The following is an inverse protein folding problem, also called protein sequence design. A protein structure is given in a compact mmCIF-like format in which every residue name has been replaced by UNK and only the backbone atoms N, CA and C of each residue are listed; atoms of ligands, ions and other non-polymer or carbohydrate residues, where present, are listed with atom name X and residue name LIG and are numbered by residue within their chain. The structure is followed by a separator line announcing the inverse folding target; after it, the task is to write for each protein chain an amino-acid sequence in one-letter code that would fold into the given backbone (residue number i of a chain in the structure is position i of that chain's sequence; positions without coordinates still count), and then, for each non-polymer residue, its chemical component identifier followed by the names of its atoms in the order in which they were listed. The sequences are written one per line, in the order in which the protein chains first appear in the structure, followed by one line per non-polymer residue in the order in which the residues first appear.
data_IF_336061207967
#
_entry.id   IF_336061207967
#
_cell.length_a   1.000
_cell.length_b   1.000
_cell.length_c   1.000
_cell.angle_alpha   90.00
_cell.angle_beta   90.00
_cell.angle_gamma   90.00
#
_symmetry.space_group_name_H-M   'P 1'
#
loop_
_entity.id
_entity.type
_entity.pdbx_description
1 polymer ?
#
# COMPACT_ATOMS: atom_id res chain seq x y z
N UNK A 1 3.65 -23.27 -43.84
CA UNK A 1 3.26 -24.86 -43.70
C UNK A 1 2.46 -24.78 -42.15
N UNK A 2 1.26 -24.75 -42.39
CA UNK A 2 0.08 -25.12 -41.02
C UNK A 2 0.82 -25.45 -40.02
N UNK A 3 1.42 -25.42 -39.06
CA UNK A 3 2.03 -26.12 -37.66
C UNK A 3 0.49 -26.84 -37.40
N UNK A 4 -0.44 -27.28 -37.72
CA UNK A 4 -1.82 -28.03 -37.33
C UNK A 4 -0.81 -29.48 -38.16
N UNK A 5 -0.58 -29.43 -39.61
CA UNK A 5 -0.76 -30.66 -39.96
C UNK A 5 0.42 -31.46 -39.19
N UNK A 6 1.64 -30.47 -38.81
CA UNK A 6 2.43 -31.52 -38.30
C UNK A 6 2.35 -32.36 -37.01
N UNK A 7 1.22 -31.90 -36.29
CA UNK A 7 0.53 -31.99 -34.66
C UNK A 7 -0.30 -33.33 -34.90
N UNK A 8 -1.04 -33.71 -36.39
CA UNK A 8 -1.53 -34.65 -36.41
C UNK A 8 -1.54 -36.47 -36.02
N UNK A 9 0.15 -36.65 -36.38
CA UNK A 9 1.27 -37.49 -36.27
C UNK A 9 1.39 -37.79 -34.23
N UNK A 10 0.49 -36.91 -33.60
CA UNK A 10 1.00 -37.19 -32.24
C UNK A 10 -0.26 -36.62 -31.23
N UNK A 11 -0.25 -38.02 -30.40
CA UNK A 11 -1.18 -37.55 -29.15
C UNK A 11 -0.67 -36.91 -28.13
N UNK A 12 -1.62 -36.32 -27.37
CA UNK A 12 -0.75 -35.18 -26.40
C UNK A 12 -1.98 -36.13 -25.06
N UNK A 13 -1.70 -36.87 -24.01
CA UNK A 13 -2.21 -36.75 -22.70
C UNK A 13 -1.28 -36.01 -21.19
N UNK A 14 -2.46 -36.85 -20.57
CA UNK A 14 -1.81 -36.16 -18.69
C UNK A 14 -0.19 -37.09 -18.32
N UNK A 15 0.04 -38.21 -18.99
CA UNK A 15 0.97 -39.17 -18.78
C UNK A 15 -0.04 -40.20 -17.89
N UNK A 16 -1.12 -39.92 -17.71
CA UNK A 16 -1.41 -41.22 -16.52
C UNK A 16 -3.05 -42.01 -17.62
N UNK A 17 -2.77 -41.61 -18.29
CA UNK A 17 -3.68 -42.22 -19.81
C UNK A 17 -4.77 -41.44 -20.52
N UNK A 18 -5.44 -40.72 -19.82
CA UNK A 18 -5.99 -39.71 -20.26
C UNK A 18 -5.65 -38.56 -21.36
N UNK A 19 -5.96 -38.88 -22.50
CA UNK A 19 -6.07 -38.32 -23.68
C UNK A 19 -6.50 -36.71 -23.64
N UNK A 20 -5.33 -35.90 -24.40
CA UNK A 20 -6.15 -34.39 -24.11
C UNK A 20 -6.06 -33.45 -23.26
N UNK A 21 -5.38 -34.00 -22.22
CA UNK A 21 -5.36 -33.41 -20.97
C UNK A 21 -3.98 -33.01 -20.48
N UNK A 22 -3.69 -32.28 -19.35
CA UNK A 22 -2.51 -32.28 -18.96
C UNK A 22 -2.72 -32.04 -17.22
N UNK A 23 -1.13 -32.91 -17.06
CA UNK A 23 -1.82 -33.17 -14.93
C UNK A 23 -1.24 -31.73 -14.55
N UNK A 24 -2.16 -32.27 -13.79
CA UNK A 24 -1.85 -31.09 -12.40
C UNK A 24 -1.69 -31.79 -11.05
N UNK A 25 -0.48 -31.41 -10.28
CA UNK A 25 -0.27 -31.97 -9.18
C UNK A 25 -0.12 -30.98 -8.46
N UNK A 26 -0.70 -30.61 -7.39
CA UNK A 26 -0.15 -29.89 -6.08
C UNK A 26 0.89 -30.20 -5.31
N UNK A 27 1.63 -29.52 -5.74
CA UNK A 27 3.36 -30.32 -4.67
C UNK A 27 3.07 -29.95 -2.89
N UNK A 28 2.49 -28.47 -2.85
CA UNK A 28 2.59 -28.34 -1.80
C UNK A 28 1.24 -27.30 -1.32
N UNK A 29 0.48 -27.25 0.03
CA UNK A 29 -0.86 -26.67 0.30
C UNK A 29 -0.44 -25.37 0.59
N UNK A 30 -2.08 -24.44 0.40
CA UNK A 30 -1.46 -23.07 1.08
C UNK A 30 -1.13 -22.87 2.16
N UNK A 31 -0.07 -22.02 1.98
CA UNK A 31 0.69 -21.71 3.49
C UNK A 31 1.19 -20.26 3.17
N UNK A 32 0.97 -19.34 4.42
CA UNK A 32 2.67 -18.35 4.33
C UNK A 32 3.68 -19.01 3.88
N UNK A 33 4.57 -18.70 3.02
CA UNK A 33 5.73 -19.44 2.43
C UNK A 33 6.53 -18.37 1.69
N UNK A 34 8.61 -18.67 1.97
CA UNK A 34 8.56 -17.68 0.91
C UNK A 34 8.46 -18.20 -0.36
N UNK A 35 8.89 -16.89 -1.02
CA UNK A 35 8.21 -16.72 -2.59
C UNK A 35 9.80 -17.72 -3.21
N UNK A 36 9.46 -17.60 -4.62
CA UNK A 36 10.58 -18.42 -5.75
C UNK A 36 11.05 -17.67 -6.06
N UNK A 37 11.92 -17.92 -7.02
CA UNK A 37 12.75 -17.20 -7.72
C UNK A 37 12.83 -15.74 -7.53
N UNK A 38 12.06 -15.10 -8.65
CA UNK A 38 11.86 -13.65 -8.86
C UNK A 38 11.34 -12.91 -7.47
N UNK A 39 10.96 -13.33 -7.03
CA UNK A 39 10.79 -13.09 -5.61
C UNK A 39 11.33 -13.33 -3.86
N UNK A 40 12.69 -13.89 -4.20
CA UNK A 40 13.54 -14.60 -3.07
C UNK A 40 13.23 -13.59 -2.02
N UNK A 41 13.41 -13.72 -0.80
CA UNK A 41 13.62 -12.52 -0.17
C UNK A 41 12.26 -12.68 0.36
N UNK A 42 10.95 -12.48 -0.19
CA UNK A 42 9.68 -12.11 0.42
C UNK A 42 9.09 -13.06 0.51
N UNK A 43 8.31 -13.00 1.84
CA UNK A 43 6.86 -14.22 1.82
C UNK A 43 5.96 -13.78 1.63
N UNK A 44 4.73 -14.63 1.47
CA UNK A 44 3.67 -14.92 0.90
C UNK A 44 2.67 -16.21 1.00
N UNK A 45 1.30 -15.78 0.64
CA UNK A 45 0.80 -17.47 0.79
C UNK A 45 0.70 -17.95 -0.51
N UNK A 46 0.80 -18.81 -0.62
CA UNK A 46 1.18 -19.31 -1.80
C UNK A 46 1.20 -21.29 -2.20
N UNK A 47 1.02 -21.77 -3.17
CA UNK A 47 1.07 -23.56 -3.32
C UNK A 47 1.92 -23.70 -4.11
N UNK A 48 2.64 -24.34 -4.45
CA UNK A 48 3.26 -25.11 -5.68
C UNK A 48 2.34 -26.06 -6.11
N UNK A 49 2.20 -25.86 -7.61
CA UNK A 49 1.82 -26.76 -8.78
C UNK A 49 2.54 -27.41 -9.70
N UNK A 50 2.79 -28.54 -10.47
CA UNK A 50 3.60 -29.09 -10.87
C UNK A 50 2.41 -29.23 -12.33
N UNK A 51 2.94 -29.01 -13.74
CA UNK A 51 2.25 -29.42 -14.70
C UNK A 51 3.04 -30.24 -15.64
N UNK A 52 2.43 -31.22 -16.04
CA UNK A 52 2.88 -32.36 -16.88
C UNK A 52 1.98 -32.31 -18.15
N UNK A 53 2.89 -32.32 -19.34
CA UNK A 53 1.98 -32.32 -20.65
C UNK A 53 3.00 -33.82 -21.07
N UNK A 54 2.30 -34.79 -21.31
CA UNK A 54 3.08 -35.83 -22.52
C UNK A 54 2.92 -36.16 -23.58
N UNK A 55 3.59 -36.67 -24.89
CA UNK A 55 3.23 -36.53 -25.51
C UNK A 55 3.67 -37.99 -27.03
N UNK A 56 2.94 -38.43 -27.55
CA UNK A 56 3.20 -39.69 -28.17
C UNK A 56 3.16 -39.70 -29.80
N UNK A 57 4.34 -40.41 -29.90
CA UNK A 57 4.00 -40.02 -31.83
C UNK A 57 3.18 -41.72 -32.12
N UNK A 58 1.79 -41.27 -33.14
CA UNK A 58 1.25 -42.07 -33.46
C UNK A 58 1.95 -43.45 -34.63
N UNK A 59 2.84 -42.86 -35.34
CA UNK A 59 3.10 -43.36 -36.48
C UNK A 59 4.16 -43.91 -36.43
N UNK A 60 4.85 -44.48 -35.57
CA UNK A 60 5.57 -45.70 -34.74
C UNK A 60 5.04 -46.71 -33.66
N UNK A 61 5.90 -47.94 -34.28
CA UNK A 61 5.82 -49.41 -33.37
C UNK A 61 6.37 -49.28 -31.74
N UNK A 62 6.55 -48.49 -31.68
CA UNK A 62 7.14 -48.11 -30.16
C UNK A 62 6.60 -47.12 -29.51
N UNK A 63 6.09 -47.62 -28.16
CA UNK A 63 5.29 -46.66 -27.22
C UNK A 63 5.75 -45.69 -26.57
N UNK A 64 6.76 -45.25 -27.18
CA UNK A 64 7.65 -43.84 -26.17
C UNK A 64 7.05 -42.20 -26.36
N UNK A 65 6.80 -42.13 -25.14
CA UNK A 65 6.01 -41.32 -24.39
C UNK A 65 7.15 -39.98 -23.92
N UNK A 66 7.43 -38.86 -24.84
CA UNK A 66 8.28 -37.95 -23.77
C UNK A 66 7.02 -36.76 -22.84
N UNK A 67 8.12 -36.10 -22.28
CA UNK A 67 6.57 -35.26 -21.44
C UNK A 67 7.28 -33.53 -21.35
N UNK A 68 6.92 -32.77 -21.62
CA UNK A 68 7.44 -31.64 -20.18
C UNK A 68 6.93 -31.15 -19.32
N UNK A 69 7.78 -30.83 -18.05
CA UNK A 69 7.09 -30.30 -16.77
C UNK A 69 7.28 -29.28 -16.54
N UNK A 70 7.01 -27.98 -16.07
CA UNK A 70 6.94 -27.02 -15.18
C UNK A 70 6.28 -27.22 -13.72
N UNK A 71 7.29 -26.41 -12.92
CA UNK A 71 6.48 -26.31 -11.19
C UNK A 71 6.13 -24.32 -11.20
N UNK A 72 5.29 -23.94 -11.05
CA UNK A 72 4.76 -23.07 -10.58
C UNK A 72 4.27 -23.03 -9.03
N UNK A 73 4.33 -21.52 -8.59
CA UNK A 73 3.85 -21.30 -7.40
C UNK A 73 2.78 -20.12 -7.64
N UNK A 74 1.60 -20.90 -7.25
CA UNK A 74 0.42 -19.67 -7.60
C UNK A 74 0.26 -19.05 -6.14
N UNK A 75 0.80 -17.37 -6.22
CA UNK A 75 0.84 -16.64 -5.37
C UNK A 75 0.04 -15.82 -4.78
N UNK A 76 0.25 -15.23 -3.46
CA UNK A 76 -0.79 -14.09 -3.24
C UNK A 76 -0.14 -13.14 -2.25
N UNK A 77 0.57 -12.16 -2.50
CA UNK A 77 1.91 -11.43 -2.24
C UNK A 77 1.19 -10.19 -1.48
N UNK A 78 1.75 -10.30 -0.05
CA UNK A 78 1.50 -8.64 0.89
C UNK A 78 2.08 -7.54 -0.05
N UNK A 79 1.15 -6.63 -0.42
CA UNK A 79 1.49 -5.49 -0.86
C UNK A 79 2.55 -4.33 0.22
N UNK A 80 2.74 -4.67 1.32
CA UNK A 80 2.90 -4.36 2.09
C UNK A 80 4.39 -4.57 2.71
N UNK A 81 4.58 -6.17 1.59
CA UNK A 81 5.97 -6.83 2.07
C UNK A 81 6.87 -5.87 1.13
N UNK A 82 6.76 -4.74 0.48
CA UNK A 82 7.25 -4.23 -0.20
C UNK A 82 7.71 -2.76 0.54
N UNK A 83 9.01 -2.11 0.05
CA UNK A 83 9.39 -0.96 0.68
C UNK A 83 8.38 0.15 0.10
N UNK A 84 8.67 0.14 -1.16
CA UNK A 84 7.64 1.13 -2.55
C UNK A 84 7.19 0.20 -3.02
N UNK A 85 6.30 0.38 -3.53
CA UNK A 85 5.48 -0.29 -4.59
C UNK A 85 3.92 0.70 -5.21
N UNK A 86 3.91 0.81 -6.05
CA UNK A 86 3.02 1.74 -6.99
C UNK A 86 2.61 0.98 -7.87
N UNK A 87 1.19 1.17 -8.62
CA UNK A 87 0.14 0.54 -9.21
C UNK A 87 0.23 1.86 -10.34
N UNK A 88 1.40 3.08 -10.27
CA UNK A 88 1.24 3.79 -11.19
C UNK A 88 2.63 3.75 -11.67
N UNK A 89 2.72 5.00 -12.42
CA UNK A 89 4.79 5.59 -12.98
C UNK A 89 5.06 5.50 -11.57
N UNK A 90 6.67 5.70 -11.22
CA UNK A 90 7.07 5.73 -9.90
C UNK A 90 8.05 7.13 -10.23
N UNK A 91 8.28 8.22 -9.53
CA UNK A 91 9.00 9.19 -9.96
C UNK A 91 10.07 9.36 -8.41
N UNK A 92 11.31 9.23 -8.39
CA UNK A 92 12.43 9.50 -7.39
C UNK A 92 13.35 10.44 -7.65
N UNK A 93 13.15 11.41 -6.98
CA UNK A 93 14.04 12.73 -7.45
C UNK A 93 14.46 13.18 -6.10
N UNK A 94 15.13 12.80 -5.22
CA UNK A 94 15.69 13.09 -4.16
C UNK A 94 16.31 14.06 -4.23
N UNK A 95 16.44 15.59 -3.45
CA UNK A 95 17.69 16.48 -3.40
C UNK A 95 18.38 16.23 -2.12
N UNK A 96 17.96 15.72 -1.64
CA UNK A 96 19.06 14.99 -0.30
C UNK A 96 19.41 13.32 -0.61
N UNK A 97 20.35 13.11 0.07
CA UNK A 97 20.66 11.57 -0.06
C UNK A 97 19.48 10.63 0.90
N UNK A 98 19.18 9.47 -0.36
CA UNK A 98 18.06 9.19 -0.16
C UNK A 98 18.54 7.35 0.36
N UNK A 99 18.48 6.31 0.73
CA UNK A 99 18.12 5.04 0.83
C UNK A 99 16.79 4.61 0.94
N UNK A 100 16.16 3.30 0.43
CA UNK A 100 15.17 2.23 0.28
C UNK A 100 15.85 1.07 0.73
N UNK A 101 15.08 0.79 2.09
CA UNK A 101 15.98 -0.01 2.72
C UNK A 101 15.30 -1.75 2.44
N UNK A 102 13.95 -1.77 1.66
CA UNK A 102 13.43 -2.87 1.10
C UNK A 102 13.50 -2.87 -0.15
N UNK A 103 12.37 -3.94 -0.64
CA UNK A 103 12.29 -3.96 -2.06
C UNK A 103 11.09 -3.16 -2.94
N UNK A 104 11.54 -2.56 -3.98
CA UNK A 104 10.51 -1.53 -4.70
C UNK A 104 9.75 -2.17 -6.05
N UNK A 105 9.26 -2.20 -6.44
CA UNK A 105 7.94 -2.59 -7.72
C UNK A 105 7.25 -1.30 -8.02
N UNK A 106 7.23 -1.00 -9.22
CA UNK A 106 6.84 -0.22 -10.11
C UNK A 106 5.46 -0.79 -11.42
N UNK A 107 4.00 -1.19 -11.24
CA UNK A 107 3.29 -1.44 -12.20
C UNK A 107 3.69 -0.21 -13.54
N UNK A 108 3.78 0.29 -13.11
CA UNK A 108 4.31 1.83 -14.28
C UNK A 108 5.84 1.92 -14.36
N UNK A 109 6.65 2.32 -15.31
CA UNK A 109 7.95 3.07 -15.62
C UNK A 109 8.36 3.48 -14.41
N UNK A 110 9.78 3.34 -13.79
CA UNK A 110 9.99 3.60 -12.78
C UNK A 110 11.56 4.84 -12.92
N UNK A 111 10.78 6.03 -12.96
CA UNK A 111 11.58 7.13 -13.48
C UNK A 111 12.69 7.81 -12.13
N UNK A 112 14.25 7.72 -12.27
CA UNK A 112 14.93 7.69 -11.51
C UNK A 112 16.42 9.08 -11.63
N UNK A 113 15.52 10.37 -11.01
CA UNK A 113 16.52 11.34 -11.45
C UNK A 113 16.94 12.20 -9.78
N UNK A 114 17.95 11.23 -9.59
CA UNK A 114 18.05 12.12 -8.00
C UNK A 114 18.78 12.90 -8.37
N UNK A 115 18.96 14.89 -7.38
CA UNK A 115 19.90 15.60 -7.45
C UNK A 115 20.81 15.24 -6.19
N UNK A 116 21.20 13.80 -5.34
CA UNK A 116 21.77 13.78 -4.28
C UNK A 116 21.91 12.32 -4.57
N UNK A 117 22.94 11.51 -3.88
CA UNK A 117 22.87 9.61 -4.28
C UNK A 117 21.80 9.03 -3.74
N UNK A 118 21.07 8.51 -4.59
CA UNK A 118 19.98 7.64 -4.51
C UNK A 118 20.51 6.18 -4.12
N UNK A 119 20.57 5.21 -2.76
CA UNK A 119 20.40 4.19 -2.70
C UNK A 119 19.27 3.04 -2.52
N UNK A 120 19.14 2.02 -3.19
CA UNK A 120 18.17 0.94 -3.48
C UNK A 120 19.19 -0.03 -2.92
N UNK A 121 18.86 -0.45 -1.37
CA UNK A 121 19.44 -2.02 -0.31
C UNK A 121 19.03 -2.96 -1.07
N UNK A 122 17.83 -3.11 -1.76
CA UNK A 122 17.30 -4.73 -2.30
C UNK A 122 16.80 -4.44 -4.26
N UNK A 123 16.11 -5.47 -4.10
CA UNK A 123 15.20 -5.73 -5.91
C UNK A 123 15.24 -4.30 -5.66
N UNK A 124 14.94 -4.20 -7.48
CA UNK A 124 14.11 -2.62 -8.02
C UNK A 124 13.57 -3.86 -9.35
N UNK A 125 11.86 -3.63 -9.55
CA UNK A 125 11.70 -4.16 -10.39
C UNK A 125 10.40 -3.42 -11.21
N UNK A 126 10.21 -2.91 -12.45
CA UNK A 126 9.60 -2.58 -13.32
C UNK A 126 8.91 -3.21 -13.95
N UNK A 127 7.00 -3.33 -14.28
CA UNK A 127 6.20 -3.74 -15.12
C UNK A 127 6.98 -3.04 -16.55
N UNK A 128 7.31 -2.07 -16.44
CA UNK A 128 7.32 -1.65 -17.58
C UNK A 128 9.35 -0.89 -17.99
N UNK A 129 9.56 0.09 -17.68
CA UNK A 129 11.17 0.66 -18.00
C UNK A 129 11.95 1.17 -16.33
N UNK A 130 12.99 1.06 -15.87
CA UNK A 130 13.70 1.86 -14.92
C UNK A 130 14.56 2.17 -15.79
N UNK A 131 14.55 4.12 -15.39
CA UNK A 131 14.83 4.86 -16.59
C UNK A 131 15.46 6.06 -15.60
N UNK A 132 16.75 6.08 -15.95
CA UNK A 132 17.67 7.38 -15.40
C UNK A 132 17.36 8.53 -16.00
N UNK A 133 16.86 9.04 -15.78
CA UNK A 133 16.36 10.65 -15.81
C UNK A 133 14.74 10.96 -15.48
N UNK A 134 14.79 12.33 -16.04
CA UNK A 134 12.88 12.31 -15.22
C UNK A 134 12.16 12.19 -15.99
N UNK A 135 10.90 12.08 -15.04
CA UNK A 135 9.60 11.68 -16.18
C UNK A 135 9.02 12.77 -17.28
N UNK A 136 8.78 12.17 -18.53
CA UNK A 136 7.77 13.04 -19.06
C UNK A 136 6.97 13.76 -19.08
N UNK A 137 7.00 13.98 -17.40
CA UNK A 137 5.63 15.04 -16.94
C UNK A 137 6.16 15.74 -15.72
N UNK A 138 7.42 15.58 -15.69
CA UNK A 138 8.04 16.46 -14.49
C UNK A 138 8.92 17.09 -15.65
N UNK A 139 8.79 19.01 -15.53
CA UNK A 139 9.22 20.37 -15.98
C UNK A 139 10.81 20.49 -15.31
N UNK A 140 11.02 19.65 -14.12
CA UNK A 140 12.47 19.96 -13.48
C UNK A 140 13.21 19.34 -13.63
N UNK A 141 13.92 20.56 -14.62
CA UNK A 141 15.37 20.39 -14.81
C UNK A 141 16.54 19.95 -13.50
N UNK A 142 16.98 18.95 -13.80
CA UNK A 142 18.09 18.77 -12.29
C UNK A 142 19.33 18.01 -12.96
N UNK A 143 20.16 18.30 -12.23
CA UNK A 143 21.84 17.56 -12.28
C UNK A 143 21.63 16.21 -11.81
N UNK A 144 21.66 14.97 -12.40
CA UNK A 144 22.00 13.54 -12.35
C UNK A 144 22.88 13.44 -11.17
N UNK A 145 22.62 12.78 -9.99
CA UNK A 145 23.17 12.41 -9.44
C UNK A 145 24.00 10.51 -9.52
N UNK A 146 24.50 10.42 -8.46
CA UNK A 146 24.48 8.62 -8.39
C UNK A 146 23.06 7.54 -8.08
N UNK A 147 22.67 7.12 -8.87
CA UNK A 147 21.99 5.91 -8.86
C UNK A 147 22.62 4.51 -7.96
N UNK A 148 22.51 3.78 -7.14
CA UNK A 148 23.20 2.71 -6.75
C UNK A 148 22.25 1.68 -6.33
N UNK A 149 22.63 0.54 -7.19
CA UNK A 149 21.78 -0.55 -6.72
C UNK A 149 22.51 -2.05 -5.95
N UNK A 150 21.96 -2.39 -4.89
CA UNK A 150 22.71 -3.44 -4.30
C UNK A 150 21.62 -5.08 -4.48
N UNK A 151 20.84 -4.76 -5.02
CA UNK A 151 20.13 -6.09 -5.94
C UNK A 151 19.66 -5.80 -6.76
N UNK A 152 19.27 -6.90 -8.02
CA UNK A 152 19.10 -6.72 -9.51
C UNK A 152 18.06 -5.57 -9.51
N UNK A 153 18.06 -5.30 -10.76
CA UNK A 153 17.39 -4.14 -11.26
C UNK A 153 16.59 -4.71 -12.29
N UNK A 154 15.03 -5.19 -12.82
CA UNK A 154 14.50 -5.95 -13.99
C UNK A 154 13.41 -5.06 -14.20
N UNK A 155 13.56 -4.85 -15.52
CA UNK A 155 12.62 -3.80 -16.40
C UNK A 155 11.53 -5.29 -16.65
N UNK A 156 10.30 -4.57 -17.41
CA UNK A 156 9.51 -5.58 -18.32
C UNK A 156 9.04 -7.06 -17.10
N UNK A 157 8.73 -6.73 -16.21
CA UNK A 157 8.54 -7.86 -15.44
C UNK A 157 6.97 -7.89 -15.07
N UNK A 158 6.57 -9.21 -14.87
CA UNK A 158 5.06 -8.99 -15.03
C UNK A 158 4.10 -8.30 -13.81
N UNK A 159 2.95 -7.50 -14.35
CA UNK A 159 2.62 -6.02 -13.12
C UNK A 159 2.14 -7.29 -11.87
N UNK A 160 2.11 -6.63 -10.94
CA UNK A 160 1.13 -7.07 -9.75
C UNK A 160 -0.39 -6.31 -9.30
N UNK A 161 -1.20 -7.00 -9.51
CA UNK A 161 -2.08 -6.96 -9.81
C UNK A 161 -3.34 -7.06 -8.46
N UNK A 162 -3.84 -6.50 -7.76
CA UNK A 162 -5.11 -6.72 -7.08
C UNK A 162 -6.22 -7.25 -7.49
N UNK A 163 -6.71 -8.43 -6.82
CA UNK A 163 -8.01 -9.27 -7.76
C UNK A 163 -9.33 -8.11 -7.57
N UNK A 164 -9.31 -6.93 -8.19
CA UNK A 164 -10.87 -6.69 -8.44
C UNK A 164 -11.87 -7.19 -9.41
N UNK A 165 -11.49 -8.29 -9.92
CA UNK A 165 -12.28 -8.88 -11.03
C UNK A 165 -12.57 -8.20 -12.43
N UNK A 166 -11.87 -7.01 -12.31
CA UNK A 166 -11.52 -6.39 -13.41
C UNK A 166 -10.11 -5.79 -13.80
N UNK A 167 -9.89 -5.09 -15.22
CA UNK A 167 -8.59 -3.93 -14.67
C UNK A 167 -8.48 -3.25 -13.60
N UNK A 168 -7.06 -2.98 -13.56
CA UNK A 168 -6.20 -2.42 -12.65
C UNK A 168 -6.35 -1.19 -13.15
N UNK A 169 -7.59 -0.20 -13.32
CA UNK A 169 -7.40 0.85 -13.74
C UNK A 169 -7.06 1.79 -12.23
N UNK A 170 -6.67 3.24 -12.60
CA UNK A 170 -7.02 3.73 -10.96
C UNK A 170 -8.06 4.32 -10.15
N UNK A 171 -9.59 4.17 -11.21
CA UNK A 171 -10.67 4.22 -10.37
C UNK A 171 -10.97 2.84 -9.85
N UNK A 172 -10.52 1.80 -10.42
CA UNK A 172 -10.85 0.35 -10.35
C UNK A 172 -10.05 0.47 -8.25
N UNK A 173 -9.23 0.79 -8.36
CA UNK A 173 -8.20 1.03 -7.83
C UNK A 173 -8.20 1.77 -6.27
N UNK A 174 -8.85 2.87 -6.68
CA UNK A 174 -9.34 3.78 -5.99
C UNK A 174 -10.69 3.67 -5.01
N UNK A 175 -11.57 2.46 -5.87
CA UNK A 175 -12.62 2.22 -5.38
C UNK A 175 -12.55 1.22 -3.81
N UNK A 176 -11.12 0.86 -3.47
CA UNK A 176 -10.89 0.00 -2.57
C UNK A 176 -11.22 0.93 -1.19
N UNK A 177 -10.86 2.26 -1.06
CA UNK A 177 -10.87 3.20 0.09
C UNK A 177 -12.46 3.72 0.16
N UNK A 178 -13.03 4.21 -1.15
CA UNK A 178 -14.66 4.46 -1.50
C UNK A 178 -15.56 3.56 -0.42
N UNK A 179 -16.67 4.22 0.30
CA UNK A 179 -18.11 3.68 0.06
C UNK A 179 -18.56 2.53 -1.26
N UNK A 180 -18.66 1.46 -0.77
CA UNK A 180 -19.32 0.87 -1.94
C UNK A 180 -20.80 1.35 -2.93
N UNK A 181 -21.00 1.46 -3.75
CA UNK A 181 -22.36 1.70 -4.02
C UNK A 181 -23.09 1.05 -3.52
N UNK A 182 -24.25 1.20 -3.71
CA UNK A 182 -25.58 0.16 -2.88
C UNK A 182 -25.64 -1.34 -3.90
N UNK A 183 -25.82 -1.29 -5.56
CA UNK A 183 -25.33 -1.84 -5.69
C UNK A 183 -24.35 -3.19 -5.90
N UNK A 184 -23.20 -2.62 -5.54
CA UNK A 184 -22.50 -3.63 -5.40
C UNK A 184 -22.31 -4.44 -3.61
N UNK A 185 -22.24 -5.85 -4.17
CA UNK A 185 -22.31 -7.18 -3.62
C UNK A 185 -20.60 -6.77 -2.31
N UNK A 186 -20.79 -7.07 -1.22
CA UNK A 186 -19.58 -7.04 -0.42
C UNK A 186 -18.59 -8.40 -0.36
N UNK A 187 -19.62 -9.73 -1.34
CA UNK A 187 -18.87 -10.77 -1.97
C UNK A 187 -17.94 -11.06 -3.20
N UNK A 188 -18.61 -9.42 -3.94
CA UNK A 188 -17.63 -9.83 -5.00
C UNK A 188 -16.73 -9.48 -5.57
N UNK A 189 -15.38 -9.71 -6.24
CA UNK A 189 -14.08 -9.79 -6.31
C UNK A 189 -13.40 -8.13 -5.66
N UNK A 190 -14.21 -6.85 -6.19
CA UNK A 190 -14.36 -5.56 -5.63
C UNK A 190 -14.86 -5.32 -4.49
N UNK A 191 -15.71 -6.00 -3.82
CA UNK A 191 -16.39 -5.85 -2.99
C UNK A 191 -15.66 -6.26 -1.72
N UNK A 192 -14.93 -7.43 -2.30
CA UNK A 192 -13.56 -7.76 -1.34
C UNK A 192 -12.79 -7.25 -0.66
N UNK A 193 -12.26 -6.14 -1.45
CA UNK A 193 -11.43 -5.39 -1.42
C UNK A 193 -11.38 -4.21 -0.54
N UNK A 194 -12.60 -3.82 -0.73
CA UNK A 194 -12.90 -2.34 0.16
C UNK A 194 -12.72 -2.69 1.54
N UNK A 195 -12.32 -1.62 1.90
CA UNK A 195 -11.97 -1.50 3.49
C UNK A 195 -13.10 -0.91 4.29
N UNK A 196 -14.37 -0.57 3.69
CA UNK A 196 -15.76 -0.47 4.27
C UNK A 196 -15.92 -1.72 4.53
N UNK A 197 -15.76 -2.73 3.73
CA UNK A 197 -16.49 -4.24 4.12
C UNK A 197 -15.66 -4.83 4.85
N UNK A 198 -14.17 -4.47 5.30
CA UNK A 198 -13.50 -4.75 5.99
C UNK A 198 -13.60 -4.41 6.98
N UNK A 199 -14.07 -3.71 7.40
CA UNK A 199 -13.85 -2.91 8.68
C UNK A 199 -14.74 -3.47 9.99
N UNK A 200 -14.23 -3.41 11.03
CA UNK A 200 -14.59 -3.99 12.12
C UNK A 200 -15.52 -2.89 12.85
N UNK A 201 -15.50 -1.69 12.12
CA UNK A 201 -15.76 -0.24 13.20
C UNK A 201 -15.94 0.25 11.67
N UNK A 202 -17.11 1.21 11.25
CA UNK A 202 -17.68 2.11 10.11
C UNK A 202 -18.12 3.25 11.29
N UNK A 203 -17.46 4.43 10.80
CA UNK A 203 -17.72 5.58 10.82
C UNK A 203 -18.11 6.52 9.84
N UNK A 204 -19.29 7.28 9.87
CA UNK A 204 -19.77 8.11 9.01
C UNK A 204 -20.05 9.41 9.72
N UNK A 205 -19.35 10.53 9.12
CA UNK A 205 -19.89 11.80 9.73
C UNK A 205 -21.06 12.68 8.66
N UNK A 206 -21.61 13.30 9.45
CA UNK A 206 -22.70 13.98 7.71
C UNK A 206 -22.92 15.36 9.06
N UNK A 207 -23.55 16.23 8.43
CA UNK A 207 -23.72 17.34 8.59
C UNK A 207 -24.54 17.67 9.59
N UNK A 208 -25.32 16.47 10.06
CA UNK A 208 -26.51 16.68 10.80
C UNK A 208 -26.25 15.10 11.96
N UNK A 209 -25.28 14.25 11.70
CA UNK A 209 -25.34 13.16 12.75
C UNK A 209 -23.64 12.69 12.11
N UNK A 210 -23.40 11.66 13.56
CA UNK A 210 -22.11 11.02 13.20
C UNK A 210 -22.78 9.62 13.42
N UNK A 211 -22.71 8.82 12.59
CA UNK A 211 -23.49 7.77 12.43
C UNK A 211 -22.27 6.46 12.53
N UNK A 212 -22.34 5.27 13.68
CA UNK A 212 -21.30 4.39 13.68
C UNK A 212 -21.81 2.78 13.74
N UNK A 213 -21.23 1.98 13.15
CA UNK A 213 -21.87 0.20 12.47
C UNK A 213 -20.66 -0.63 12.97
N UNK A 214 -20.88 -1.49 13.15
CA UNK A 214 -20.16 -3.00 12.94
C UNK A 214 -20.16 -3.28 11.63
N UNK A 215 -19.19 -3.86 10.66
CA UNK A 215 -18.60 -3.77 9.69
C UNK A 215 -19.69 -5.36 9.10
N UNK A 216 -19.38 -5.73 7.59
CA UNK A 216 -20.14 -6.80 6.77
C UNK A 216 -20.26 -8.29 7.61
N UNK A 217 -19.24 -8.49 8.55
CA UNK A 217 -19.42 -9.18 9.27
C UNK A 217 -20.09 -10.16 10.40
N UNK A 218 -20.98 -9.13 10.32
CA UNK A 218 -21.96 -9.75 11.05
C UNK A 218 -23.30 -8.45 10.70
N UNK A 219 -23.49 -7.96 9.42
CA UNK A 219 -24.30 -7.70 8.39
C UNK A 219 -24.26 -6.04 8.94
N UNK A 220 -23.86 -5.62 9.94
CA UNK A 220 -23.86 -3.87 10.35
C UNK A 220 -24.99 -3.80 11.52
N UNK A 221 -25.25 -4.72 12.18
CA UNK A 221 -26.19 -5.11 13.15
C UNK A 221 -25.94 -4.25 13.98
N UNK A 222 -24.67 -4.14 14.75
CA UNK A 222 -23.82 -3.73 15.76
C UNK A 222 -24.13 -2.10 15.71
N UNK A 223 -25.10 -1.24 16.37
CA UNK A 223 -24.59 0.29 16.39
C UNK A 223 -24.26 1.01 17.29
N UNK A 224 -23.10 1.74 17.30
CA UNK A 224 -22.08 2.23 18.32
C UNK A 224 -22.52 3.73 18.49
N UNK A 225 -23.66 4.13 19.75
CA UNK A 225 -24.17 5.54 19.81
C UNK A 225 -22.73 6.62 19.86
N UNK A 226 -23.28 8.13 20.02
CA UNK A 226 -22.21 9.26 20.01
C UNK A 226 -21.45 9.00 21.08
N UNK A 227 -22.78 8.50 22.22
CA UNK A 227 -22.07 8.54 23.59
C UNK A 227 -20.82 7.99 23.97
N UNK A 228 -20.13 6.80 23.27
CA UNK A 228 -19.54 6.11 22.67
C UNK A 228 -18.51 6.59 22.12
N UNK A 229 -18.61 6.69 20.95
CA UNK A 229 -17.69 7.69 20.42
C UNK A 229 -17.00 8.94 20.69
N UNK A 230 -17.66 10.41 21.22
CA UNK A 230 -17.16 11.02 21.56
C UNK A 230 -16.51 10.99 23.08
N UNK A 231 -15.99 9.34 23.46
CA UNK A 231 -15.02 9.62 24.40
C UNK A 231 -13.41 9.49 23.65
N UNK A 232 -13.00 9.15 22.20
CA UNK A 232 -12.29 9.47 21.56
C UNK A 232 -12.02 10.00 20.52
N UNK A 233 -12.82 10.64 20.10
CA UNK A 233 -13.46 11.26 19.11
C UNK A 233 -14.12 12.97 19.14
N UNK A 234 -13.85 13.76 18.26
CA UNK A 234 -14.03 15.04 18.27
C UNK A 234 -14.55 15.70 16.44
N UNK A 235 -15.46 16.28 16.12
CA UNK A 235 -15.40 16.60 14.83
C UNK A 235 -15.51 18.10 14.65
N UNK A 236 -15.35 19.00 15.98
CA UNK A 236 -15.51 20.38 16.02
C UNK A 236 -14.09 21.27 15.44
N UNK A 237 -12.98 19.90 14.91
CA UNK A 237 -11.94 20.40 15.30
C UNK A 237 -11.43 20.72 13.96
N UNK A 238 -10.61 22.34 13.71
CA UNK A 238 -10.29 22.30 12.20
C UNK A 238 -9.05 23.17 11.94
N UNK A 239 -8.23 23.07 11.47
CA UNK A 239 -7.23 23.61 10.66
C UNK A 239 -7.14 24.02 9.44
N UNK A 240 -6.04 24.95 8.93
CA UNK A 240 -5.52 24.81 7.48
C UNK A 240 -4.30 24.41 7.17
N UNK A 241 -4.58 23.44 5.94
CA UNK A 241 -3.51 22.90 5.04
C UNK A 241 -3.43 24.09 4.20
N UNK A 242 -1.38 24.66 4.17
CA UNK A 242 -1.47 25.27 3.27
C UNK A 242 -0.84 25.18 1.38
N UNK A 243 -0.87 23.63 1.70
CA UNK A 243 -0.45 23.00 0.62
C UNK A 243 -1.79 22.61 -0.19
N UNK A 244 -3.05 22.54 0.75
CA UNK A 244 -4.19 22.40 -0.27
C UNK A 244 -5.00 23.96 -0.35
N UNK A 245 -4.31 25.11 0.41
CA UNK A 245 -4.90 26.25 0.29
C UNK A 245 -6.41 26.70 0.81
N UNK A 246 -6.40 25.71 1.59
CA UNK A 246 -7.97 25.42 2.62
C UNK A 246 -8.15 24.63 3.76
N UNK A 247 -9.05 24.94 4.52
CA UNK A 247 -9.50 24.33 5.66
C UNK A 247 -9.66 23.28 6.31
N UNK A 248 -9.05 22.40 6.88
CA UNK A 248 -9.66 20.93 6.68
C UNK A 248 -10.67 20.63 7.58
N UNK A 249 -11.74 20.39 7.43
CA UNK A 249 -12.98 20.31 8.46
C UNK A 249 -12.55 18.63 9.13
N UNK A 250 -12.39 18.32 10.33
CA UNK A 250 -11.77 17.53 10.70
C UNK A 250 -12.69 16.49 11.43
N UNK A 251 -12.58 15.34 11.01
CA UNK A 251 -13.29 14.47 12.17
C UNK A 251 -11.48 13.83 13.01
N UNK A 252 -11.53 14.64 13.87
CA UNK A 252 -10.49 14.02 14.95
C UNK A 252 -10.52 13.07 16.11
N UNK A 253 -9.55 11.67 15.59
CA UNK A 253 -9.42 10.37 16.69
C UNK A 253 -8.59 10.99 17.33
N UNK A 254 -8.41 10.95 19.19
CA UNK A 254 -7.84 10.94 19.71
C UNK A 254 -6.81 8.96 19.55
N UNK A 255 -6.58 8.50 19.67
CA UNK A 255 -5.46 7.34 19.35
C UNK A 255 -5.68 6.72 20.82
N UNK A 256 -4.73 7.64 22.13
CA UNK A 256 -4.85 7.16 23.02
C UNK A 256 -5.83 7.08 24.20
N UNK A 257 -7.09 7.99 23.82
CA UNK A 257 -8.62 7.48 24.26
C UNK A 257 -8.93 6.53 23.37
N UNK A 258 -8.89 6.05 22.20
CA UNK A 258 -9.49 5.29 21.70
C UNK A 258 -8.67 3.43 22.12
N UNK A 259 -7.67 3.73 22.76
CA UNK A 259 -7.05 2.57 23.08
C UNK A 259 -7.92 2.63 24.73
N UNK A 260 -7.92 3.12 25.42
CA UNK A 260 -8.49 3.38 26.98
C UNK A 260 -10.12 2.17 26.35
N UNK A 261 -10.66 2.52 25.44
CA UNK A 261 -12.26 2.11 24.93
C UNK A 261 -11.90 0.71 24.52
N UNK A 262 -10.72 0.51 24.21
CA UNK A 262 -10.69 -0.45 23.04
C UNK A 262 -11.13 -2.10 23.65
N UNK A 263 -11.62 -2.54 25.08
CA UNK A 263 -12.01 -3.60 25.52
C UNK A 263 -13.56 -3.41 25.62
N UNK A 264 -14.08 -1.90 26.00
CA UNK A 264 -15.19 -1.44 26.47
C UNK A 264 -15.88 -2.07 24.42
N UNK A 265 -15.22 -1.49 23.46
CA UNK A 265 -15.00 -1.57 22.14
C UNK A 265 -15.93 -3.14 21.66
N UNK A 266 -14.71 -3.63 21.93
CA UNK A 266 -14.52 -5.26 21.83
C UNK A 266 -15.97 -6.06 22.28
N UNK A 267 -16.18 -5.67 23.55
CA UNK A 267 -17.41 -6.06 23.85
C UNK A 267 -18.77 -5.89 23.18
N UNK A 268 -18.81 -4.78 22.75
CA UNK A 268 -20.05 -4.03 22.08
C UNK A 268 -19.61 -5.34 20.57
N UNK A 269 -18.66 -4.70 19.89
CA UNK A 269 -18.12 -5.22 18.43
C UNK A 269 -18.49 -7.01 18.13
N UNK A 270 -18.20 -7.76 19.56
CA UNK A 270 -18.61 -9.21 19.71
C UNK A 270 -16.95 -9.17 19.24
N UNK A 271 -16.15 -8.61 19.23
CA UNK A 271 -14.20 -8.71 18.32
C UNK A 271 -13.68 -8.00 18.47
N UNK A 272 -12.63 -8.15 18.47
CA UNK A 272 -11.44 -7.48 18.93
C UNK A 272 -11.50 -6.27 17.42
N UNK A 273 -11.64 -5.36 17.53
CA UNK A 273 -11.19 -4.28 16.42
C UNK A 273 -10.01 -3.72 15.83
N UNK A 274 -9.86 -4.01 14.83
CA UNK A 274 -8.53 -3.87 13.95
C UNK A 274 -8.57 -2.78 13.09
N UNK A 275 -10.06 -2.68 12.48
CA UNK A 275 -9.74 -2.16 11.25
C UNK A 275 -11.36 -0.89 11.44
N UNK A 276 -10.95 0.13 11.39
CA UNK A 276 -11.51 1.41 11.12
C UNK A 276 -11.41 2.09 10.43
N UNK A 277 -12.90 2.05 9.80
CA UNK A 277 -13.25 2.90 8.38
C UNK A 277 -14.09 4.12 8.96
N UNK A 278 -13.57 5.37 8.27
CA UNK A 278 -13.95 6.64 8.54
C UNK A 278 -14.33 7.48 7.19
N UNK A 279 -15.27 8.38 7.15
CA UNK A 279 -15.51 8.89 5.67
C UNK A 279 -16.38 10.30 6.77
N UNK A 280 -15.64 11.27 6.49
CA UNK A 280 -16.35 12.46 6.68
C UNK A 280 -17.27 13.35 5.39
N UNK A 281 -18.47 12.75 5.66
CA UNK A 281 -19.16 13.36 4.29
C UNK A 281 -19.82 14.29 4.58
N UNK A 282 -19.41 15.45 5.58
CA UNK A 282 -20.17 17.23 5.62
C UNK A 282 -19.69 17.52 4.76
N UNK A 283 -21.00 18.56 4.09
CA UNK A 283 -20.81 19.25 2.70
C UNK A 283 -19.49 20.29 2.87
N UNK A 284 -18.70 20.20 1.95
CA UNK A 284 -17.64 21.20 1.95
C UNK A 284 -17.87 22.73 1.11
N UNK A 285 -17.23 23.55 1.30
CA UNK A 285 -17.32 24.89 0.60
C UNK A 285 -15.85 25.10 -0.30
N UNK A 286 -16.41 25.82 -0.68
CA UNK A 286 -14.28 26.72 -1.97
C UNK A 286 -13.66 26.73 -1.13
N UNK A 287 -13.52 26.90 0.47
CA UNK A 287 -12.60 26.92 1.25
C UNK A 287 -12.50 26.16 2.16
N UNK A 288 -13.27 24.50 2.58
CA UNK A 288 -12.85 23.59 2.92
C UNK A 288 -12.73 22.59 2.48
N UNK A 289 -12.35 21.45 2.43
CA UNK A 289 -11.84 19.87 2.42
C UNK A 289 -12.48 19.22 3.84
N UNK A 290 -12.90 17.56 3.44
CA UNK A 290 -12.97 16.71 4.68
C UNK A 290 -11.48 16.35 5.25
N UNK A 291 -11.44 15.99 6.22
CA UNK A 291 -9.87 15.16 6.90
C UNK A 291 -10.37 14.63 7.97
N UNK A 292 -9.39 13.28 8.52
CA UNK A 292 -9.40 12.86 9.66
C UNK A 292 -8.08 13.14 10.06
N UNK A 293 -8.13 13.05 11.31
CA UNK A 293 -6.67 13.68 11.95
C UNK A 293 -6.40 12.51 13.25
N UNK A 294 -5.90 11.63 12.85
CA UNK A 294 -5.15 10.82 14.25
C UNK A 294 -4.22 11.81 15.24
N UNK A 295 -4.25 11.94 16.65
CA UNK A 295 -3.79 12.50 17.66
C UNK A 295 -2.81 11.48 18.78
N UNK A 296 -2.27 11.61 19.71
CA UNK A 296 -2.12 10.87 20.58
C UNK A 296 -1.31 9.36 20.09
N UNK A 297 -1.37 9.21 19.10
CA UNK A 297 -0.98 7.59 18.34
C UNK A 297 0.29 6.89 18.72
N UNK A 298 0.97 7.30 19.31
CA UNK A 298 2.52 6.67 20.00
C UNK A 298 2.09 5.25 20.04
N UNK A 299 1.03 4.71 21.15
CA UNK A 299 1.09 3.93 21.47
C UNK A 299 -0.45 3.71 21.22
N UNK A 300 -1.06 2.44 20.02
CA UNK A 300 -1.85 1.87 19.98
C UNK A 300 -2.80 0.83 20.97
N UNK A 301 -4.00 0.53 19.87
CA UNK A 301 -4.46 -0.83 20.98
C UNK A 301 -3.93 -2.17 20.71
N UNK A 302 -4.53 -2.76 21.39
CA UNK A 302 -3.62 -3.66 21.65
C UNK A 302 -4.02 -4.73 20.28
N UNK A 303 -3.73 -5.75 19.29
CA UNK A 303 -3.61 -6.56 18.15
C UNK A 303 -3.27 -5.26 17.09
N UNK A 304 -3.26 -4.32 17.23
CA UNK A 304 -2.76 -3.58 15.69
C UNK A 304 -4.28 -2.39 15.65
N UNK A 305 -3.63 -1.77 14.82
CA UNK A 305 -4.59 -0.60 14.00
C UNK A 305 -4.53 -0.45 12.81
N UNK A 306 -5.76 -0.38 12.24
CA UNK A 306 -6.02 -0.05 10.31
C UNK A 306 -6.69 0.89 10.23
N UNK A 307 -6.53 2.50 10.26
CA UNK A 307 -7.47 3.48 9.94
C UNK A 307 -7.87 3.01 8.26
N UNK A 308 -8.65 3.60 7.60
CA UNK A 308 -8.87 3.57 6.48
C UNK A 308 -10.13 4.84 6.31
N UNK A 309 -9.90 5.42 5.53
CA UNK A 309 -10.81 6.35 5.26
C UNK A 309 -10.73 6.92 3.50
N UNK A 310 -11.69 7.43 2.90
CA UNK A 310 -11.71 8.16 2.06
C UNK A 310 -11.16 9.37 1.31
N UNK A 311 -11.04 9.99 2.37
CA UNK A 311 -10.52 11.56 2.94
C UNK A 311 -9.11 11.40 3.19
N UNK A 312 -8.61 12.89 3.04
CA UNK A 312 -7.46 13.03 3.62
C UNK A 312 -7.11 12.88 4.88
N UNK A 313 -5.90 11.99 5.12
CA UNK A 313 -5.67 11.41 6.55
C UNK A 313 -4.15 12.42 7.28
N UNK A 314 -4.34 12.93 8.00
CA UNK A 314 -3.63 13.73 8.93
C UNK A 314 -3.09 12.77 10.08
N UNK A 315 -1.70 12.71 10.45
CA UNK A 315 -1.06 11.97 11.53
C UNK A 315 0.20 13.63 12.27
N UNK A 316 -0.56 13.59 13.56
CA UNK A 316 -0.08 14.33 14.55
C UNK A 316 0.46 13.50 15.62
N UNK A 317 1.87 13.98 15.83
CA UNK A 317 2.79 13.48 16.56
C UNK A 317 3.39 11.82 16.33
N UNK A 318 3.83 11.22 17.15
CA UNK A 318 4.54 9.80 17.14
C UNK A 318 3.59 8.77 17.08
N UNK A 319 3.71 7.88 15.74
CA UNK A 319 2.87 7.23 15.62
C UNK A 319 3.27 5.23 15.81
N UNK A 320 2.54 4.90 16.36
CA UNK A 320 3.18 2.87 16.91
C UNK A 320 4.72 3.29 17.17
N UNK A 321 5.11 4.27 17.88
CA UNK A 321 6.54 4.53 18.30
C UNK A 321 6.67 4.40 19.68
N UNK A 322 6.69 2.68 20.37
CA UNK A 322 7.03 2.35 21.39
C UNK A 322 8.63 3.51 22.06
N UNK A 323 8.23 4.21 23.24
CA UNK A 323 9.59 5.29 24.01
C UNK A 323 10.75 4.38 23.77
N UNK A 324 11.04 3.55 23.88
CA UNK A 324 12.16 2.82 23.67
C UNK A 324 12.90 2.88 22.33
N UNK A 325 12.36 3.41 21.00
CA UNK A 325 12.67 3.06 20.18
C UNK A 325 12.48 4.32 18.88
N UNK A 326 12.20 5.29 19.58
CA UNK A 326 11.83 6.56 19.28
C UNK A 326 13.12 7.36 18.19
N UNK A 327 12.59 7.53 17.07
CA UNK A 327 13.89 8.10 15.96
C UNK A 327 14.87 7.15 15.67
N UNK A 328 14.60 5.81 15.36
CA UNK A 328 15.17 4.56 15.27
C UNK A 328 14.36 3.85 13.98
N UNK A 329 15.11 3.01 13.24
CA UNK A 329 14.94 1.64 12.55
C UNK A 329 14.52 0.57 13.25
N UNK A 330 14.01 0.25 14.72
CA UNK A 330 14.37 -0.69 15.17
C UNK A 330 12.64 -0.93 15.68
N UNK A 331 11.82 -1.39 14.71
CA UNK A 331 10.64 -1.95 15.18
C UNK A 331 10.18 -3.18 15.47
N UNK A 332 10.98 -4.17 16.18
CA UNK A 332 10.87 -5.01 16.96
C UNK A 332 9.67 -5.20 17.95
N UNK A 333 9.44 -3.93 18.68
CA UNK A 333 8.02 -3.57 19.64
C UNK A 333 6.75 -2.82 18.89
N UNK A 334 6.64 -2.53 17.56
CA UNK A 334 5.82 -2.27 16.78
C UNK A 334 4.90 -2.87 17.12
N UNK A 335 3.33 -2.30 16.72
CA UNK A 335 2.05 -3.49 16.57
C UNK A 335 1.96 -2.81 14.98
N UNK A 336 0.98 -4.34 14.42
CA UNK A 336 0.83 -4.28 12.89
C UNK A 336 0.00 -2.96 13.00
N UNK A 337 0.37 -2.21 11.92
CA UNK A 337 -0.61 -1.04 11.60
C UNK A 337 -0.49 -0.70 10.20
N UNK A 338 -1.63 0.34 9.53
CA UNK A 338 -1.99 0.62 8.48
C UNK A 338 -2.56 2.02 8.63
N UNK A 339 -2.13 3.16 7.56
CA UNK A 339 -3.05 4.41 7.35
C UNK A 339 -3.12 3.75 5.99
N UNK A 340 -4.24 3.77 5.39
CA UNK A 340 -5.16 4.19 4.34
C UNK A 340 -5.81 5.14 4.04
N UNK A 341 -5.79 6.30 2.86
CA UNK A 341 -6.40 7.69 2.70
C UNK A 341 -6.75 7.95 1.13
N UNK A 342 -7.20 9.01 1.30
CA UNK A 342 -6.62 9.28 -0.47
C UNK A 342 -5.52 10.35 -0.29
N UNK A 343 -4.79 10.78 1.02
CA UNK A 343 -3.57 11.39 0.80
C UNK A 343 -3.39 11.05 2.53
N UNK A 344 -1.90 11.37 3.03
CA UNK A 344 -1.21 11.34 4.26
C UNK A 344 -0.29 12.29 4.40
N UNK A 345 -0.79 13.10 5.63
CA UNK A 345 0.29 14.53 6.30
C UNK A 345 0.76 14.22 7.57
N UNK A 346 1.94 14.49 7.49
CA UNK A 346 2.33 14.23 8.96
C UNK A 346 2.73 15.31 9.63
N UNK A 347 2.19 15.72 10.56
CA UNK A 347 2.29 16.63 11.59
C UNK A 347 3.01 16.41 12.78
N UNK A 348 4.06 16.98 13.23
CA UNK A 348 4.99 16.66 13.94
C UNK A 348 4.12 17.45 15.89
N UNK A 349 4.31 17.10 16.85
CA UNK A 349 3.98 16.93 18.03
C UNK A 349 3.42 18.63 18.46
N UNK A 350 4.70 19.46 17.85
CA UNK A 350 4.69 20.50 17.70
C UNK A 350 3.77 21.46 17.35
N UNK A 351 3.09 20.72 16.20
CA UNK A 351 1.79 21.01 15.26
C UNK A 351 0.58 22.09 16.39
N UNK A 352 0.62 23.23 15.64
CA UNK A 352 -0.69 24.05 16.24
C UNK A 352 -1.17 24.67 15.25
N UNK A 353 -2.76 24.31 15.34
CA UNK A 353 -3.75 24.64 14.07
C UNK A 353 -3.63 26.66 14.21
N UNK A 354 -3.76 26.78 15.07
CA UNK A 354 -3.85 28.80 15.44
C UNK A 354 -2.46 29.16 14.28
N UNK A 355 -1.60 28.38 14.00
CA UNK A 355 -0.70 28.70 13.67
C UNK A 355 -0.50 28.64 11.99
N UNK A 356 -1.40 27.45 11.86
CA UNK A 356 -1.55 26.58 10.30
C UNK A 356 -1.07 27.62 9.04
N UNK A 357 -2.06 28.94 9.44
CA UNK A 357 -1.90 30.18 8.41
C UNK A 357 -0.67 31.04 8.30
N UNK A 358 0.27 30.62 9.53
CA UNK A 358 1.26 31.50 9.40
C UNK A 358 2.61 31.37 8.85
N UNK A 359 3.77 32.02 8.66
CA UNK A 359 4.73 32.03 8.26
C UNK A 359 5.51 30.45 8.13
N UNK A 360 6.15 30.44 7.46
CA UNK A 360 7.15 28.86 8.12
C UNK A 360 8.12 28.50 9.39
N UNK A 361 8.52 30.15 9.46
CA UNK A 361 9.23 30.17 10.61
C UNK A 361 8.20 30.06 12.06
N UNK A 362 6.99 30.08 12.10
CA UNK A 362 6.08 29.80 13.10
C UNK A 362 5.93 28.34 13.67
N UNK A 363 5.58 27.69 12.56
CA UNK A 363 5.18 25.99 12.23
C UNK A 363 6.21 25.23 12.51
N UNK A 364 7.82 25.51 13.59
CA UNK A 364 8.29 24.29 14.04
C UNK A 364 8.33 23.04 14.19
N UNK A 365 8.76 22.42 13.98
CA UNK A 365 8.58 21.10 13.51
C UNK A 365 9.47 20.53 14.95
N UNK A 366 8.86 19.30 15.65
CA UNK A 366 9.70 18.38 16.41
C UNK A 366 9.74 16.95 15.81
N UNK A 367 11.16 16.30 16.65
CA UNK A 367 11.06 15.31 15.59
C UNK A 367 10.34 14.22 15.48
N UNK A 368 9.81 13.16 14.90
CA UNK A 368 8.77 12.79 14.72
C UNK A 368 9.15 11.56 14.22
N UNK A 369 8.06 10.14 14.74
CA UNK A 369 8.45 8.49 14.55
C UNK A 369 7.39 8.20 14.43
N UNK A 370 6.70 7.46 12.55
CA UNK A 370 5.70 7.03 12.66
C UNK A 370 6.11 5.74 12.03
N UNK A 371 5.39 5.10 12.47
CA UNK A 371 5.81 3.50 11.76
C UNK A 371 4.24 2.74 11.44
N UNK A 372 4.45 2.60 10.59
CA UNK A 372 3.18 2.03 9.62
C UNK A 372 3.08 1.64 8.32
N UNK A 373 2.48 0.32 7.61
CA UNK A 373 1.89 0.57 6.57
C UNK A 373 1.45 1.73 5.78
N UNK A 374 1.46 2.39 4.81
CA UNK A 374 0.73 3.32 4.26
C UNK A 374 0.58 2.73 2.73
N UNK A 375 -0.88 3.21 2.92
CA UNK A 375 -1.33 3.23 1.40
C UNK A 375 -2.41 4.33 1.15
N UNK A 376 -1.80 5.23 -0.14
CA UNK A 376 -2.48 6.42 -0.28
C UNK A 376 -2.36 6.76 -1.88
N UNK A 377 -3.32 7.70 -2.56
CA UNK A 377 -3.15 8.29 -3.28
C UNK A 377 -1.78 9.14 -3.52
N UNK A 378 -1.13 9.66 -4.70
CA UNK A 378 -0.40 10.68 -4.65
C UNK A 378 -1.24 11.67 -5.92
N UNK A 379 -0.68 12.85 -5.76
CA UNK A 379 -0.73 13.91 -6.99
C UNK A 379 0.40 13.79 -8.01
N UNK A 380 0.02 13.42 -9.19
CA UNK A 380 1.22 13.02 -10.35
C UNK A 380 2.04 13.94 -10.97
N UNK A 381 2.80 14.05 -11.19
CA UNK A 381 3.71 15.26 -12.03
C UNK A 381 2.75 15.15 -13.53
N UNK A 382 2.60 16.74 -14.07
CA UNK A 382 1.97 16.80 -14.94
C UNK A 382 2.15 17.52 -16.25
N UNK A 383 4.10 17.72 -16.55
CA UNK A 383 4.13 18.39 -17.42
C UNK A 383 4.35 20.39 -17.19
N UNK A 384 3.75 20.92 -16.18
CA UNK A 384 3.73 21.92 -15.82
C UNK A 384 4.11 22.22 -14.00
N UNK A 385 4.19 21.02 -13.24
CA UNK A 385 4.96 20.88 -12.10
C UNK A 385 5.50 19.55 -12.10
N UNK A 386 6.27 19.56 -11.27
CA UNK A 386 6.27 17.76 -10.17
C UNK A 386 6.30 17.90 -9.47
N UNK A 387 5.52 16.76 -8.56
CA UNK A 387 4.84 16.51 -7.82
C UNK A 387 5.41 15.68 -6.38
N UNK A 388 6.80 15.64 -6.23
CA UNK A 388 7.40 15.49 -5.39
C UNK A 388 8.06 13.73 -5.32
N UNK A 389 7.09 13.20 -5.80
CA UNK A 389 7.61 11.55 -6.15
C UNK A 389 7.77 10.92 -4.63
N UNK A 390 8.48 9.72 -4.77
CA UNK A 390 8.43 8.78 -3.83
C UNK A 390 9.16 9.73 -1.80
N UNK A 391 9.98 10.26 -2.27
CA UNK A 391 10.77 11.12 -1.10
C UNK A 391 9.75 11.99 -0.56
N UNK A 392 8.88 12.42 -1.33
CA UNK A 392 7.69 13.63 -0.55
C UNK A 392 6.51 12.79 -0.97
N UNK A 393 5.89 11.37 -0.97
CA UNK A 393 4.99 10.94 -0.55
C UNK A 393 4.42 11.46 0.93
N UNK A 394 4.86 11.07 2.03
CA UNK A 394 4.03 11.89 3.13
C UNK A 394 4.37 13.38 3.02
N UNK A 395 3.11 13.97 2.85
CA UNK A 395 2.95 15.37 2.85
C UNK A 395 3.50 16.10 4.30
N UNK A 396 3.82 17.20 3.89
CA UNK A 396 3.95 17.57 5.23
C UNK A 396 3.93 19.34 5.25
N UNK A 397 3.53 20.17 6.38
CA UNK A 397 2.86 21.27 6.47
C UNK A 397 4.23 22.31 7.64
N UNK A 398 5.31 21.62 8.22
CA UNK A 398 6.12 22.05 8.82
C UNK A 398 7.70 22.62 8.75
N UNK A 399 8.36 23.56 9.01
CA UNK A 399 9.88 23.97 8.79
C UNK A 399 10.04 22.50 9.95
N UNK A 400 10.91 21.80 9.05
CA UNK A 400 11.72 20.41 9.41
C UNK A 400 13.24 20.85 9.58
N UNK A 401 13.54 22.13 9.02
CA UNK A 401 15.20 21.74 9.26
C UNK A 401 16.33 21.93 10.27
N UNK A 402 16.95 20.81 10.38
CA UNK A 402 17.38 19.99 11.46
C UNK A 402 16.65 19.26 12.55
N UNK A 403 15.38 19.13 11.70
CA UNK A 403 14.29 18.48 12.57
C UNK A 403 14.36 16.35 11.66
N UNK A 404 14.44 15.37 12.68
CA UNK A 404 14.23 14.28 12.10
C UNK A 404 12.96 13.86 11.92
N UNK A 405 12.38 13.66 10.66
CA UNK A 405 11.36 12.45 10.55
C UNK A 405 11.99 10.76 10.25
N UNK A 406 11.60 10.21 10.58
CA UNK A 406 11.71 8.96 11.04
C UNK A 406 10.72 8.08 10.79
N UNK A 407 10.61 7.25 9.85
CA UNK A 407 9.63 6.51 9.16
C UNK A 407 10.06 5.19 8.85
N UNK A 408 9.25 3.98 9.42
CA UNK A 408 9.33 2.48 9.21
C UNK A 408 8.10 2.05 8.78
N UNK A 409 8.59 1.98 7.51
CA UNK A 409 6.75 1.37 7.15
C UNK A 409 7.15 0.54 5.47
N UNK A 410 5.89 0.80 4.98
CA UNK A 410 6.03 0.74 3.87
C UNK A 410 5.22 1.76 2.69
N UNK A 411 5.57 2.15 2.08
CA UNK A 411 4.91 2.75 0.70
C UNK A 411 3.81 2.29 -0.33
N UNK A 412 3.07 2.33 -0.71
CA UNK A 412 1.85 1.89 -1.13
C UNK A 412 1.34 2.96 -2.09
N UNK A 413 1.04 3.30 -3.25
CA UNK A 413 0.44 4.24 -3.95
C UNK A 413 -0.37 3.62 -5.04
N UNK A 414 -1.73 3.54 -5.25
CA UNK A 414 -2.48 2.77 -6.03
C UNK A 414 -3.50 3.49 -7.00
N UNK A 415 -3.27 4.79 -6.47
CA UNK A 415 -4.03 5.71 -7.68
C UNK A 415 -3.82 7.27 -7.47
N UNK A 416 -4.27 8.17 -8.22
CA UNK A 416 -3.75 9.65 -7.96
C UNK A 416 -5.52 10.00 -7.00
N UNK A 417 -4.53 10.88 -5.93
CA UNK A 417 -5.79 11.86 -5.15
C UNK A 417 -6.55 11.81 -5.34
N UNK A 418 -7.68 12.24 -4.94
CA UNK A 418 -9.06 12.86 -5.68
C UNK A 418 -9.14 14.07 -4.35
N UNK A 419 -8.96 13.86 -3.58
CA UNK A 419 -9.31 15.31 -2.26
C UNK A 419 -8.42 16.14 -2.49
N UNK A 420 -7.20 15.66 -1.70
CA UNK A 420 -6.20 16.38 -1.24
C UNK A 420 -5.49 16.44 -2.87
N UNK A 421 -5.13 17.44 -3.63
CA UNK A 421 -4.77 17.23 -4.59
C UNK A 421 -3.73 18.50 -5.58
N UNK A 422 -3.35 19.37 -3.96
CA UNK A 422 -2.66 20.11 -4.37
C UNK A 422 -0.51 19.56 -4.42
N UNK A 423 -0.20 20.23 -5.91
CA UNK A 423 0.84 19.57 -5.89
C UNK A 423 1.90 19.87 -5.05
N UNK A 424 3.36 18.89 -5.19
CA UNK A 424 4.44 19.29 -4.21
C UNK A 424 4.63 20.75 -4.53
N UNK A 425 5.41 21.89 -3.79
CA UNK A 425 6.08 23.27 -4.31
C UNK A 425 4.94 24.10 -4.53
N UNK A 426 3.64 23.60 -4.35
CA UNK A 426 2.21 24.53 -4.49
C UNK A 426 2.50 25.73 -3.86
N UNK A 427 2.91 26.00 -2.73
CA UNK A 427 3.43 27.26 -2.28
C UNK A 427 5.10 27.17 -1.83
N UNK A 428 6.16 27.83 -2.16
CA UNK A 428 7.40 28.07 -1.39
C UNK A 428 7.50 28.23 -0.21
N UNK A 429 6.34 28.04 0.97
CA UNK A 429 6.20 28.25 2.39
C UNK A 429 6.14 27.05 3.04
N UNK A 430 5.51 25.45 2.12
CA UNK A 430 4.21 24.21 2.57
C UNK A 430 5.37 24.32 3.87
N UNK A 431 6.17 23.54 3.73
CA UNK A 431 7.38 22.83 4.36
C UNK A 431 8.79 23.07 4.27
N UNK A 432 9.78 23.09 5.07
CA UNK A 432 11.14 22.20 4.31
C UNK A 432 11.59 21.10 5.09
N UNK A 433 12.53 20.47 4.37
CA UNK A 433 12.65 19.11 4.17
C UNK A 433 13.35 18.78 5.43
N UNK A 434 12.95 17.64 6.05
CA UNK A 434 13.45 16.89 7.17
C UNK A 434 14.48 16.01 6.59
N UNK A 435 15.44 15.51 7.90
CA UNK A 435 16.77 14.50 8.17
C UNK A 435 15.21 13.28 7.89
N UNK A 436 15.36 12.64 6.51
CA UNK A 436 14.81 11.49 6.36
C UNK A 436 15.15 10.49 6.99
N UNK A 437 15.05 9.74 8.04
CA UNK A 437 15.43 8.63 8.51
C UNK A 437 14.24 7.50 8.32
N UNK A 438 14.72 7.02 6.67
CA UNK A 438 13.40 6.18 5.99
C UNK A 438 14.01 4.65 6.10
N UNK A 439 12.97 3.64 6.68
CA UNK A 439 13.34 1.81 6.56
C UNK A 439 11.76 1.48 6.25
N UNK A 440 11.87 0.16 5.30
CA UNK A 440 11.43 -0.49 5.17
C UNK A 440 11.09 -1.61 6.90
N UNK A 441 9.85 -1.47 7.17
CA UNK A 441 9.89 -2.54 8.52
C UNK A 441 9.10 -4.38 8.25
N UNK A 442 10.49 -4.57 8.78
CA UNK A 442 10.68 -5.98 8.15
C UNK A 442 9.71 -7.20 9.00
N UNK A 443 8.84 -6.62 9.99
CA UNK A 443 7.83 -6.80 10.72
C UNK A 443 6.65 -7.37 9.38
N UNK A 444 6.82 -6.44 8.29
CA UNK A 444 5.33 -7.12 7.09
C UNK A 444 5.99 -8.44 6.52
N UNK A 445 6.87 -9.11 6.84
CA UNK A 445 7.87 -10.39 6.04
C UNK A 445 6.98 -12.07 6.99
N UNK A 446 6.13 -11.68 7.85
CA UNK A 446 5.86 -12.02 8.81
C UNK A 446 4.52 -11.64 8.91
N UNK A 447 3.58 -13.50 8.75
CA UNK A 447 2.12 -12.98 8.80
C UNK A 447 1.35 -12.55 9.84
N UNK A 448 1.81 -12.90 11.38
CA UNK A 448 1.19 -12.48 12.60
C UNK A 448 1.40 -11.07 12.63
N UNK A 449 2.58 -10.21 11.82
CA UNK A 449 2.54 -8.87 12.20
C UNK A 449 2.23 -7.98 10.65
N UNK A 450 1.53 -8.40 9.74
CA UNK A 450 0.94 -7.71 8.78
C UNK A 450 -0.52 -6.75 9.52
N UNK A 451 -0.46 -5.81 8.69
CA UNK A 451 -1.74 -5.10 9.45
C UNK A 451 -2.59 -5.71 8.64
N UNK A 452 -4.23 -5.38 9.80
CA UNK A 452 -5.35 -6.48 9.51
C UNK A 452 -5.67 -5.35 8.00
N UNK A 453 -6.04 -6.15 6.97
CA UNK A 453 -7.02 -5.71 5.76
C UNK A 453 -5.70 -5.43 4.28
N UNK A 454 -4.72 -5.96 4.87
CA UNK A 454 -2.93 -5.61 4.15
C UNK A 454 -3.58 -6.16 2.59
N UNK A 455 -3.70 -5.21 1.65
CA UNK A 455 -4.26 -5.94 0.18
C UNK A 455 -2.94 -6.62 0.13
N UNK A 456 -3.18 -7.62 -0.94
CA UNK A 456 -2.51 -8.63 -1.90
C UNK A 456 -2.77 -8.58 -3.29
N UNK A 457 -1.76 -8.47 -4.11
CA UNK A 457 -1.55 -8.94 -5.07
C UNK A 457 -1.53 -10.36 -5.86
N UNK A 458 -1.85 -10.63 -6.94
CA UNK A 458 -1.99 -12.10 -6.96
C UNK A 458 -1.09 -12.48 -8.36
N UNK A 459 -0.18 -13.72 -8.71
CA UNK A 459 0.90 -13.48 -9.31
C UNK A 459 0.95 -15.19 -9.59
N UNK A 460 1.64 -15.61 -10.70
CA UNK A 460 1.82 -16.98 -10.96
C UNK A 460 3.46 -16.82 -11.47
N UNK A 461 4.28 -17.47 -10.09
CA UNK A 461 5.82 -17.98 -10.48
C UNK A 461 5.94 -18.50 -10.88
N UNK A 462 6.69 -18.81 -12.28
CA UNK A 462 7.11 -20.42 -12.84
C UNK A 462 8.45 -20.04 -12.80
N UNK A 463 8.84 -21.92 -12.77
CA UNK A 463 10.13 -22.40 -12.70
C UNK A 463 10.48 -22.51 -13.55
N UNK A 464 11.67 -23.18 -14.47
CA UNK A 464 12.35 -23.36 -15.56
C UNK A 464 11.45 -24.61 -16.03
N UNK A 465 10.95 -24.80 -17.41
CA UNK A 465 10.97 -26.04 -17.93
C UNK A 465 12.18 -27.61 -17.93
N UNK A 466 11.39 -28.35 -17.65
CA UNK A 466 11.91 -29.75 -17.48
C UNK A 466 11.77 -30.63 -18.66
N UNK A 467 12.80 -31.35 -19.78
CA UNK A 467 11.75 -32.56 -20.19
C UNK A 467 12.69 -33.32 -19.57
N UNK A 468 11.36 -34.42 -19.75
CA UNK A 468 11.28 -36.16 -19.39
C UNK A 468 11.43 -36.87 -20.54
N UNK A 469 12.53 -37.32 -20.87
CA UNK A 469 12.84 -38.32 -21.69
C UNK A 469 12.16 -39.54 -21.13
N UNK A 470 11.13 -40.03 -22.54
CA UNK A 470 10.18 -41.02 -21.96
C UNK A 470 11.61 -42.47 -22.59
N UNK A 471 10.79 -43.26 -21.63
CA UNK A 471 11.35 -44.84 -21.29
C UNK A 471 10.33 -45.50 -22.68
#
# INVERSE_FOLDING_TARGET
PDAESCWSNFSFSNGQGTLNQTAVLQLTNWGYTPLQTKYTGMNGYAATYQITASVRALNTPFNVVSAVQQQLQVASIPIFGFAVFYALDMEICPGSAFAITGRTHGNGNVYLDPSAPLTFRSHVTSAQSILLGESPQDPTIRSLSSVTFQGEHDGVVNSLNLPLGTNNTTAGLQAIVQIPPASESPSSPLGQQRYYNKADLIILVSNATVTATSGTYNNFSVSIPWSELNKFMDTNSTFYDLRENMYMQTTQIDINKLRNEYNHLTTLLGRAPQIYYIADLRTQSYYTEPAVRLINGQTLPPNGLTIATPDPLYVQGNFNAPSAYLGTTNTTMTLPASLVADAITVLSDNWNDNRAWWPLSYRNASATTVNAAILAGIVPSNGYYYSGGVENFLRLLENWTGRTLTFNGSIVVLYPSQIAIGPWGASNYVFSTPNRNWSFDPNFQNASKLPAGTPRARTVIRSAWTAIQGT
#
